data_IF_426110509399
#
_entry.id   IF_426110509399
#
_cell.length_a   1.000
_cell.length_b   1.000
_cell.length_c   1.000
_cell.angle_alpha   90.00
_cell.angle_beta   90.00
_cell.angle_gamma   90.00
#
_symmetry.space_group_name_H-M   'P 1'
#
loop_
_entity.id
_entity.type
_entity.pdbx_description
1 polymer ?
#
# COMPACT_ATOMS: atom_id res chain seq x y z
N UNK A 1 -5.57 3.54 10.33
CA UNK A 1 -4.36 3.51 11.58
C UNK A 1 -3.56 2.42 10.84
N UNK A 2 -2.39 2.88 10.13
CA UNK A 2 -1.78 1.68 9.41
C UNK A 2 -1.15 0.73 10.20
N UNK A 3 -0.85 -0.38 9.44
CA UNK A 3 -0.01 -1.69 10.21
C UNK A 3 1.34 -1.26 10.98
N UNK A 4 2.29 -0.77 10.43
CA UNK A 4 3.42 -0.04 11.46
C UNK A 4 2.63 0.32 12.56
N UNK A 5 2.18 1.22 12.51
CA UNK A 5 1.48 2.16 13.56
C UNK A 5 0.99 1.26 14.64
N UNK A 6 -0.11 0.15 14.26
CA UNK A 6 -0.54 -0.11 14.93
C UNK A 6 0.53 -1.25 15.71
N UNK A 7 1.61 -2.18 14.71
CA UNK A 7 2.47 -2.78 15.73
C UNK A 7 3.59 -2.22 16.65
N UNK A 8 3.75 -0.86 16.71
CA UNK A 8 4.20 0.33 17.56
C UNK A 8 3.66 0.14 18.58
N UNK A 9 2.57 0.28 18.48
CA UNK A 9 1.81 0.74 19.80
C UNK A 9 1.38 -0.60 20.37
N UNK A 10 1.17 -1.88 19.73
CA UNK A 10 1.17 -3.17 20.18
C UNK A 10 2.39 -2.94 21.32
N UNK A 11 3.80 -3.35 20.54
CA UNK A 11 4.83 -3.27 21.11
C UNK A 11 5.46 -2.63 22.32
N UNK A 12 4.98 -1.10 22.19
CA UNK A 12 5.18 -0.32 23.20
C UNK A 12 4.25 -0.55 24.44
N UNK A 13 2.98 -0.94 24.16
CA UNK A 13 1.88 -1.94 24.91
C UNK A 13 2.26 -2.98 26.23
N UNK A 14 3.06 -3.96 24.62
CA UNK A 14 3.25 -5.18 25.42
C UNK A 14 4.65 -4.92 26.35
N UNK A 15 5.98 -3.98 26.46
CA UNK A 15 6.87 -3.68 26.97
C UNK A 15 6.39 -2.94 28.54
N UNK A 16 5.39 -2.16 28.23
CA UNK A 16 4.59 -1.41 29.67
C UNK A 16 4.07 -2.28 30.34
N UNK A 17 3.29 -3.41 29.83
CA UNK A 17 3.15 -4.45 30.52
C UNK A 17 4.37 -5.39 31.28
N UNK A 18 4.91 -5.75 30.42
CA UNK A 18 6.16 -6.58 30.71
C UNK A 18 6.84 -5.80 31.64
N UNK A 19 7.48 -4.62 31.43
CA UNK A 19 7.93 -4.12 33.10
C UNK A 19 7.26 -4.13 34.32
N UNK A 20 5.80 -3.55 33.86
CA UNK A 20 4.55 -3.52 34.97
C UNK A 20 4.81 -5.00 35.53
N UNK A 21 4.76 -6.14 35.29
CA UNK A 21 4.78 -7.45 35.57
C UNK A 21 6.22 -7.60 36.42
N UNK A 22 7.59 -7.73 35.47
CA UNK A 22 8.40 -7.83 36.34
C UNK A 22 8.73 -6.85 37.69
N UNK A 23 8.05 -5.39 38.11
CA UNK A 23 8.18 -4.51 38.90
C UNK A 23 7.22 -5.78 40.32
N UNK A 24 6.00 -6.00 39.88
CA UNK A 24 4.96 -6.72 40.50
C UNK A 24 5.45 -8.13 41.18
N UNK A 25 6.38 -8.70 40.29
CA UNK A 25 6.90 -9.83 40.84
C UNK A 25 8.26 -9.66 41.86
N UNK A 26 9.33 -8.33 41.51
CA UNK A 26 10.29 -8.09 42.59
C UNK A 26 9.57 -7.78 43.48
N UNK A 27 8.65 -6.55 43.67
CA UNK A 27 7.87 -6.43 44.73
C UNK A 27 7.13 -7.38 45.61
N UNK A 28 6.77 -8.67 45.07
CA UNK A 28 6.80 -9.85 45.64
C UNK A 28 7.37 -11.08 46.66
N UNK A 29 8.39 -10.56 45.84
CA UNK A 29 9.52 -11.22 46.57
C UNK A 29 10.79 -10.66 47.22
N UNK A 30 10.22 -9.37 47.38
CA UNK A 30 11.05 -8.56 48.22
C UNK A 30 11.25 -8.51 49.81
N UNK A 31 10.64 -9.40 50.34
CA UNK A 31 10.54 -9.83 51.74
C UNK A 31 11.67 -11.09 51.64
N UNK A 32 12.22 -11.93 50.52
CA UNK A 32 12.95 -13.10 50.47
C UNK A 32 13.93 -12.44 50.25
N UNK A 33 14.73 -11.12 49.64
CA UNK A 33 15.86 -10.53 49.75
C UNK A 33 16.53 -10.08 50.61
N UNK A 34 17.35 -10.79 51.48
CA UNK A 34 18.10 -10.41 53.07
C UNK A 34 18.93 -9.00 52.27
N UNK A 35 19.47 -8.66 51.18
CA UNK A 35 20.08 -6.99 50.86
C UNK A 35 19.19 -5.85 51.10
N UNK A 36 17.82 -6.26 50.99
CA UNK A 36 16.82 -4.99 51.10
C UNK A 36 16.90 -3.98 52.21
N UNK A 37 16.60 -3.15 52.12
CA UNK A 37 16.23 -2.40 53.44
C UNK A 37 15.10 -2.48 53.79
N UNK A 38 14.79 -2.85 54.72
CA UNK A 38 13.23 -2.79 55.76
C UNK A 38 11.84 -1.96 55.51
N UNK A 39 12.74 -0.76 55.16
CA UNK A 39 11.76 0.61 54.85
C UNK A 39 11.42 -0.01 53.29
N UNK A 40 12.22 0.38 52.13
CA UNK A 40 12.24 -0.26 50.97
C UNK A 40 10.58 -1.83 50.79
N UNK A 41 11.21 -3.20 51.86
CA UNK A 41 10.42 -4.18 51.83
C UNK A 41 8.87 -3.46 52.24
N UNK A 42 8.87 -2.78 53.25
CA UNK A 42 7.62 -2.79 53.33
C UNK A 42 6.68 -1.81 52.51
N UNK A 43 7.28 -0.90 51.57
CA UNK A 43 6.83 0.51 50.40
C UNK A 43 6.31 -0.92 49.84
N UNK A 44 7.33 -1.75 49.08
CA UNK A 44 6.99 -2.25 48.38
C UNK A 44 6.06 -3.44 48.19
N UNK A 45 5.52 -4.36 49.61
CA UNK A 45 4.06 -4.28 50.01
C UNK A 45 3.71 -4.34 50.13
N UNK A 46 3.55 -2.86 50.10
CA UNK A 46 1.78 -2.00 49.58
C UNK A 46 1.89 -1.41 48.45
N UNK A 47 3.06 -1.28 47.62
CA UNK A 47 2.66 -1.49 46.06
C UNK A 47 2.40 -2.27 45.94
N UNK A 48 2.75 -3.80 46.17
CA UNK A 48 2.06 -4.95 45.66
C UNK A 48 0.60 -4.90 45.68
N UNK A 49 0.24 -5.04 47.12
CA UNK A 49 -1.04 -4.94 47.93
C UNK A 49 -2.39 -3.96 46.67
N UNK A 50 -1.51 -2.52 46.52
CA UNK A 50 -2.31 -1.48 45.75
C UNK A 50 -2.31 -2.11 44.43
N UNK A 51 -1.61 -2.56 43.80
CA UNK A 51 -1.53 -2.53 42.35
C UNK A 51 -2.64 -4.21 42.23
N UNK A 52 -2.24 -4.97 43.04
CA UNK A 52 -3.15 -6.64 42.93
C UNK A 52 -4.71 -5.70 42.95
N UNK A 53 -5.39 -4.94 43.91
CA UNK A 53 -6.40 -4.66 44.29
C UNK A 53 -6.95 -3.54 42.89
N UNK A 54 -6.05 -2.93 41.96
CA UNK A 54 -6.03 -2.14 41.17
C UNK A 54 -6.20 -2.97 40.10
N UNK A 55 -5.54 -4.44 39.73
CA UNK A 55 -5.68 -5.02 38.99
C UNK A 55 -6.61 -5.33 37.56
N UNK A 56 -7.77 -5.69 38.18
CA UNK A 56 -9.15 -5.38 37.46
C UNK A 56 -9.21 -4.37 36.44
N UNK A 57 -9.01 -3.23 37.57
CA UNK A 57 -9.49 -2.02 36.47
C UNK A 57 -7.95 -1.78 35.49
N UNK A 58 -6.99 -2.01 35.70
CA UNK A 58 -5.75 -2.07 34.61
C UNK A 58 -6.12 -2.66 33.22
N UNK A 59 -6.57 -4.06 34.00
CA UNK A 59 -6.99 -4.65 32.85
C UNK A 59 -7.82 -4.48 31.78
N UNK A 60 -9.05 -3.37 32.62
CA UNK A 60 -10.26 -3.56 32.72
C UNK A 60 -9.95 -2.27 30.80
N UNK A 61 -9.19 -1.22 31.62
CA UNK A 61 -8.58 -0.08 30.99
C UNK A 61 -8.00 -0.82 29.75
N UNK A 62 -6.77 -1.73 29.67
CA UNK A 62 -6.34 -2.06 28.81
C UNK A 62 -6.93 -2.86 27.76
N UNK A 63 -8.10 -3.47 27.75
CA UNK A 63 -8.61 -4.13 27.18
C UNK A 63 -9.32 -3.13 26.27
N UNK A 64 -10.25 -1.95 26.64
CA UNK A 64 -10.78 -1.09 26.14
C UNK A 64 -10.16 -0.41 25.38
N UNK A 65 -8.75 0.06 25.80
CA UNK A 65 -7.83 0.68 24.97
C UNK A 65 -7.24 0.05 23.65
N UNK A 66 -7.20 -1.39 23.74
CA UNK A 66 -6.75 -2.65 22.79
C UNK A 66 -7.98 -2.48 21.81
N UNK A 67 -9.50 -2.40 22.25
CA UNK A 67 -10.38 -2.58 21.54
C UNK A 67 -10.63 -1.43 20.63
N UNK A 68 -10.32 0.25 21.06
CA UNK A 68 -10.57 1.30 20.29
C UNK A 68 -9.08 1.20 19.11
N UNK A 69 -8.09 0.60 19.43
CA UNK A 69 -7.29 0.47 18.48
C UNK A 69 -7.88 -0.34 17.55
N UNK A 70 -7.93 -1.72 18.13
CA UNK A 70 -8.55 -2.80 16.76
C UNK A 70 -9.31 -1.94 15.79
N UNK A 71 -10.53 -1.27 16.51
CA UNK A 71 -11.75 -0.53 15.89
C UNK A 71 -11.32 0.49 14.74
N UNK A 72 -10.37 1.07 15.28
CA UNK A 72 -9.54 2.32 14.11
C UNK A 72 -8.83 1.83 13.39
N UNK A 73 -8.04 0.42 13.51
CA UNK A 73 -7.92 -0.31 12.43
C UNK A 73 -8.94 -1.25 11.55
N UNK A 74 -9.66 -1.33 12.16
CA UNK A 74 -10.62 -2.14 11.22
C UNK A 74 -11.47 -1.20 10.22
N UNK A 75 -11.82 0.25 10.35
CA UNK A 75 -12.02 1.23 9.50
C UNK A 75 -11.57 1.50 8.78
N UNK A 76 -10.27 1.92 9.22
CA UNK A 76 -9.14 2.25 7.88
C UNK A 76 -9.20 0.97 7.04
N UNK A 77 -8.94 -0.23 7.28
CA UNK A 77 -8.95 -1.31 6.64
C UNK A 77 -10.16 -1.09 5.52
N UNK A 78 -11.56 -1.10 6.22
CA UNK A 78 -12.77 -0.82 5.65
C UNK A 78 -12.97 -0.21 4.07
N UNK A 79 -12.29 1.37 4.54
CA UNK A 79 -12.26 2.38 3.79
C UNK A 79 -10.63 2.42 2.79
N UNK A 80 -9.98 1.24 3.11
CA UNK A 80 -8.81 0.93 2.04
C UNK A 80 -9.38 -0.04 1.03
N UNK A 81 -10.09 -0.97 1.34
CA UNK A 81 -10.65 -1.94 0.81
C UNK A 81 -11.81 -1.42 -0.42
N UNK A 82 -12.48 -0.28 -0.06
CA UNK A 82 -13.20 0.79 -0.92
C UNK A 82 -12.06 1.62 -2.13
N UNK A 83 -11.52 1.91 -1.05
CA UNK A 83 -10.50 2.97 -2.63
C UNK A 83 -9.82 1.61 -3.13
N UNK A 84 -9.26 0.51 -2.71
CA UNK A 84 -9.17 -0.18 -4.07
C UNK A 84 -9.98 -0.73 -5.03
N UNK A 85 -10.94 -1.17 -4.62
CA UNK A 85 -12.46 -1.68 -5.51
C UNK A 85 -12.23 -0.05 -6.79
N UNK A 86 -11.85 1.09 -6.29
CA UNK A 86 -12.36 1.86 -6.65
C UNK A 86 -10.84 2.30 -7.60
N UNK A 87 -9.77 2.01 -7.27
CA UNK A 87 -8.66 2.09 -8.03
C UNK A 87 -8.69 0.94 -9.24
N UNK A 88 -9.21 -0.07 -8.77
CA UNK A 88 -9.29 -0.96 -9.96
C UNK A 88 -10.30 -0.58 -10.93
N UNK A 89 -11.77 0.13 -10.72
CA UNK A 89 -12.11 0.53 -11.40
C UNK A 89 -11.84 1.83 -12.68
N UNK A 90 -10.92 2.31 -11.89
CA UNK A 90 -10.21 3.63 -12.80
C UNK A 90 -9.40 3.26 -13.27
N UNK A 91 -8.48 1.86 -13.04
CA UNK A 91 -7.72 1.02 -13.98
C UNK A 91 -8.22 0.80 -15.68
N UNK A 92 -9.37 0.11 -15.18
CA UNK A 92 -10.79 -0.58 -16.38
C UNK A 92 -10.50 0.58 -17.18
N UNK A 93 -11.24 2.28 -16.85
CA UNK A 93 -11.32 3.05 -17.00
C UNK A 93 -10.42 3.67 -18.30
N UNK A 94 -9.15 3.63 -17.86
CA UNK A 94 -7.88 4.49 -18.50
C UNK A 94 -7.72 3.20 -19.05
N UNK A 95 -7.74 1.49 -18.88
CA UNK A 95 -7.38 0.56 -20.38
C UNK A 95 -8.30 1.13 -21.69
N UNK A 96 -9.50 1.37 -20.97
CA UNK A 96 -10.43 1.16 -22.06
C UNK A 96 -10.38 2.39 -23.23
N UNK A 97 -10.29 3.64 -22.23
CA UNK A 97 -9.19 4.94 -22.77
C UNK A 97 -8.39 4.57 -23.91
N UNK A 98 -7.13 3.96 -23.42
CA UNK A 98 -6.37 3.77 -24.62
C UNK A 98 -6.44 2.39 -25.77
N UNK A 99 -7.81 1.80 -25.37
CA UNK A 99 -7.87 0.88 -26.31
C UNK A 99 -9.14 1.39 -27.08
N UNK A 100 -9.57 2.77 -27.33
CA UNK A 100 -10.25 3.36 -28.48
C UNK A 100 -9.82 3.62 -29.96
N UNK A 101 -10.18 3.20 -30.82
CA UNK A 101 -9.80 3.45 -32.03
C UNK A 101 -9.31 5.02 -31.72
N UNK A 102 -10.41 5.78 -32.00
CA UNK A 102 -10.57 7.44 -31.79
C UNK A 102 -10.40 7.61 -30.32
N UNK A 103 -9.57 8.73 -30.15
CA UNK A 103 -9.55 9.24 -28.88
C UNK A 103 -10.33 10.41 -28.89
N UNK A 104 -11.71 10.85 -28.30
CA UNK A 104 -12.44 12.12 -28.14
C UNK A 104 -11.82 12.63 -26.97
N UNK A 105 -12.03 13.94 -26.81
CA UNK A 105 -12.14 15.11 -25.99
C UNK A 105 -12.77 14.74 -24.62
N UNK A 106 -13.79 14.25 -24.49
CA UNK A 106 -14.66 14.11 -23.85
C UNK A 106 -14.66 12.51 -22.99
N UNK A 107 -14.12 11.76 -23.46
CA UNK A 107 -13.53 10.64 -23.02
C UNK A 107 -12.09 10.44 -22.35
N UNK A 108 -11.64 11.52 -23.00
CA UNK A 108 -10.16 11.84 -22.02
C UNK A 108 -10.36 12.80 -20.98
N UNK A 109 -11.33 13.47 -20.67
CA UNK A 109 -11.80 14.39 -19.66
C UNK A 109 -12.32 13.44 -18.43
N UNK A 110 -13.63 12.52 -19.04
CA UNK A 110 -14.12 11.15 -18.46
C UNK A 110 -12.91 10.73 -17.41
N UNK A 111 -11.76 9.90 -18.36
CA UNK A 111 -10.81 9.40 -17.65
C UNK A 111 -9.87 9.94 -16.94
N UNK A 112 -9.79 11.33 -17.13
CA UNK A 112 -8.89 12.25 -16.63
C UNK A 112 -9.75 12.54 -15.15
N UNK A 113 -11.01 12.83 -14.98
CA UNK A 113 -11.52 13.41 -14.63
C UNK A 113 -11.83 12.12 -12.93
N UNK A 114 -11.84 10.83 -13.73
CA UNK A 114 -11.89 9.49 -12.94
C UNK A 114 -10.65 9.24 -12.45
N UNK A 115 -9.44 9.64 -12.38
CA UNK A 115 -7.83 9.08 -11.77
C UNK A 115 -8.04 10.43 -10.93
N UNK A 116 -8.18 11.62 -11.19
CA UNK A 116 -7.76 12.41 -10.59
C UNK A 116 -9.36 12.60 -8.86
N UNK A 117 -10.15 12.03 -9.22
CA UNK A 117 -11.47 11.60 -8.37
C UNK A 117 -10.39 10.68 -7.40
N UNK A 118 -10.09 9.82 -7.79
CA UNK A 118 -9.58 8.55 -6.99
C UNK A 118 -8.39 9.13 -6.10
N UNK A 119 -7.81 10.14 -6.82
CA UNK A 119 -6.37 10.67 -5.97
C UNK A 119 -7.04 11.74 -4.86
N UNK A 120 -7.97 12.20 -5.14
CA UNK A 120 -8.57 12.74 -4.21
C UNK A 120 -9.12 12.16 -3.02
N UNK A 121 -9.86 10.95 -3.13
CA UNK A 121 -10.28 9.94 -2.09
C UNK A 121 -9.60 9.10 -1.78
N UNK A 122 -8.10 9.02 -2.23
CA UNK A 122 -7.20 8.28 -1.40
C UNK A 122 -6.86 9.12 -0.55
N UNK A 123 -6.24 10.76 -0.34
CA UNK A 123 -5.84 11.56 0.51
C UNK A 123 -7.00 12.07 1.88
N UNK A 124 -8.02 11.07 1.92
CA UNK A 124 -9.17 11.19 2.51
C UNK A 124 -8.82 10.18 3.09
N UNK A 125 -8.12 8.85 2.84
CA UNK A 125 -7.99 7.54 3.40
C UNK A 125 -6.43 7.78 4.07
N UNK A 126 -5.61 8.33 3.35
CA UNK A 126 -4.05 8.21 3.44
C UNK A 126 -3.59 9.74 3.98
N UNK A 127 -3.94 10.29 5.35
CA UNK A 127 -3.52 11.75 5.34
C UNK A 127 -1.74 12.05 4.95
N UNK A 128 -1.21 13.00 4.56
CA UNK A 128 -0.09 13.11 3.99
C UNK A 128 1.34 13.33 4.95
N UNK A 129 1.83 12.12 4.99
CA UNK A 129 2.90 12.29 5.91
C UNK A 129 3.90 12.75 5.03
N UNK A 130 4.48 13.75 5.77
CA UNK A 130 5.75 14.27 4.98
C UNK A 130 5.51 15.42 3.98
N UNK A 131 4.21 15.84 3.85
CA UNK A 131 3.82 17.10 2.84
C UNK A 131 4.48 18.04 3.67
N UNK A 132 5.50 18.89 3.01
CA UNK A 132 6.30 20.22 3.19
C UNK A 132 5.90 21.30 2.29
N UNK A 133 5.63 22.57 2.22
CA UNK A 133 5.55 23.64 1.39
C UNK A 133 6.45 23.77 0.16
N UNK A 134 7.07 22.93 -0.01
CA UNK A 134 8.23 22.55 -0.83
C UNK A 134 8.53 21.14 -1.82
N UNK A 135 7.98 20.29 -0.37
CA UNK A 135 8.56 18.81 -1.26
C UNK A 135 6.63 18.08 -1.12
N UNK A 136 6.22 17.32 -1.96
CA UNK A 136 5.38 16.24 -2.22
C UNK A 136 5.65 15.05 -1.58
N UNK A 137 5.47 15.03 -0.45
CA UNK A 137 5.53 13.45 0.66
C UNK A 137 5.40 12.44 -0.61
N UNK A 138 5.79 11.29 -0.49
CA UNK A 138 6.10 10.05 -0.69
C UNK A 138 4.69 9.65 -0.35
N UNK A 139 3.63 9.31 -1.02
CA UNK A 139 2.54 8.81 -0.16
C UNK A 139 2.42 7.11 -1.11
N UNK A 140 1.66 6.58 -0.76
CA UNK A 140 1.51 4.92 -0.62
C UNK A 140 0.75 4.87 -1.49
N UNK A 141 -0.05 6.22 -2.32
CA UNK A 141 -0.74 6.07 -3.86
C UNK A 141 0.19 7.41 -4.77
N UNK A 142 1.48 7.25 -4.55
CA UNK A 142 2.08 7.85 -5.75
C UNK A 142 1.76 6.94 -7.01
N UNK A 143 1.84 6.09 -7.06
CA UNK A 143 1.58 5.99 -8.43
C UNK A 143 -0.08 6.21 -9.20
N UNK A 144 -0.80 6.46 -8.44
CA UNK A 144 -1.92 7.05 -8.98
C UNK A 144 -1.95 8.18 -9.94
N UNK A 145 -0.60 8.92 -9.40
CA UNK A 145 -0.27 10.64 -9.80
C UNK A 145 0.82 10.28 -11.15
N UNK A 146 1.21 8.73 -11.45
CA UNK A 146 2.24 8.15 -12.35
C UNK A 146 1.06 7.78 -13.28
N UNK A 147 0.30 7.46 -13.25
CA UNK A 147 -1.18 7.02 -14.22
C UNK A 147 -1.44 8.33 -14.53
N UNK A 148 -1.92 9.53 -13.89
CA UNK A 148 -2.50 10.56 -14.67
C UNK A 148 -1.37 10.99 -15.12
N UNK A 149 -0.18 10.93 -15.05
CA UNK A 149 0.80 11.65 -16.06
C UNK A 149 1.15 10.97 -17.20
N UNK A 150 0.81 9.48 -17.13
CA UNK A 150 1.14 8.46 -18.72
C UNK A 150 -0.24 9.03 -19.21
N UNK A 151 -1.48 8.96 -18.69
CA UNK A 151 -2.33 9.72 -19.46
C UNK A 151 -2.61 10.67 -19.93
N UNK A 152 -2.09 11.97 -19.47
CA UNK A 152 -1.67 13.48 -19.84
C UNK A 152 -1.06 13.39 -21.15
N UNK A 153 -0.60 12.41 -21.44
CA UNK A 153 0.50 12.08 -23.05
C UNK A 153 -0.43 11.69 -24.17
N UNK A 154 -1.67 11.23 -23.67
CA UNK A 154 -2.87 11.12 -24.74
C UNK A 154 -3.76 12.03 -24.13
N UNK A 155 -3.81 13.66 -24.30
CA UNK A 155 -4.38 14.35 -24.48
C UNK A 155 -4.89 14.55 -25.56
N UNK A 156 -5.94 14.53 -26.45
CA UNK A 156 -6.60 15.00 -28.06
C UNK A 156 -6.07 16.30 -28.35
N UNK A 157 -6.07 16.82 -27.26
CA UNK A 157 -6.16 18.89 -27.14
C UNK A 157 -5.10 19.05 -27.72
N UNK A 158 -4.07 18.64 -27.22
CA UNK A 158 -2.51 18.76 -27.38
C UNK A 158 -2.08 18.26 -28.42
N UNK A 159 -2.20 16.56 -28.61
CA UNK A 159 -1.55 16.29 -29.41
C UNK A 159 -3.42 15.17 -30.93
N UNK A 160 -3.56 16.14 -31.46
CA UNK A 160 -4.43 15.19 -32.35
C UNK A 160 -4.35 13.91 -33.11
N UNK A 161 -2.84 14.11 -33.50
CA UNK A 161 -2.70 12.51 -33.96
C UNK A 161 -1.79 11.74 -32.94
N UNK A 162 -2.16 10.63 -32.42
CA UNK A 162 -1.49 9.83 -31.07
C UNK A 162 -1.84 8.81 -31.95
N UNK A 163 -0.60 7.85 -32.09
CA UNK A 163 0.21 6.89 -32.72
C UNK A 163 -0.25 5.62 -31.57
N UNK A 164 -0.34 4.59 -32.12
CA UNK A 164 -0.85 3.24 -31.58
C UNK A 164 0.16 2.52 -30.95
N UNK A 165 1.60 2.71 -30.98
CA UNK A 165 2.94 2.91 -30.19
C UNK A 165 2.65 3.94 -29.04
N UNK A 166 2.00 4.62 -28.99
CA UNK A 166 1.90 5.62 -27.99
C UNK A 166 0.85 5.40 -26.89
N UNK A 167 -0.43 4.56 -27.47
CA UNK A 167 -1.41 4.34 -26.60
C UNK A 167 -0.33 3.23 -25.84
N UNK A 168 -0.59 1.98 -26.84
CA UNK A 168 0.49 1.10 -26.04
C UNK A 168 1.72 1.32 -25.02
N UNK A 169 2.24 2.09 -25.12
CA UNK A 169 3.34 2.46 -24.18
C UNK A 169 2.46 3.14 -22.57
N UNK A 170 1.77 4.31 -22.75
CA UNK A 170 0.50 4.49 -21.96
C UNK A 170 0.31 3.33 -21.27
N UNK A 171 -0.30 2.64 -21.83
CA UNK A 171 -1.23 1.50 -21.07
C UNK A 171 -0.16 0.62 -20.54
N UNK A 172 1.20 -0.08 -20.92
CA UNK A 172 1.88 -0.49 -20.42
C UNK A 172 2.79 0.15 -19.08
N UNK A 173 2.27 1.48 -18.86
CA UNK A 173 3.15 2.72 -17.93
C UNK A 173 1.33 2.70 -16.96
N UNK A 174 0.51 2.64 -17.31
CA UNK A 174 -0.33 2.40 -16.69
C UNK A 174 -0.56 1.21 -15.56
N UNK A 175 -0.44 -0.26 -16.75
CA UNK A 175 -0.22 -1.28 -16.07
C UNK A 175 1.17 -1.35 -14.91
N UNK A 176 2.33 -0.81 -15.29
CA UNK A 176 3.10 -1.04 -14.35
C UNK A 176 2.92 -0.15 -12.91
N UNK A 177 2.22 0.77 -13.31
CA UNK A 177 1.89 1.75 -12.10
C UNK A 177 0.94 1.10 -10.89
N UNK A 178 -0.05 0.82 -11.83
CA UNK A 178 -0.79 -0.38 -10.87
C UNK A 178 -0.31 -1.23 -10.30
N UNK A 179 -0.12 -1.82 -10.56
CA UNK A 179 1.08 -3.38 -10.27
C UNK A 179 2.10 -2.60 -8.86
N UNK A 180 2.70 -1.81 -9.14
CA UNK A 180 3.01 -1.73 -7.86
C UNK A 180 2.27 -0.78 -6.88
N UNK A 181 1.34 -0.11 -6.92
CA UNK A 181 0.34 0.08 -5.75
C UNK A 181 -0.50 -0.86 -5.50
N UNK A 182 -0.82 -1.86 -6.03
CA UNK A 182 -1.49 -3.47 -5.56
C UNK A 182 -0.19 -4.11 -4.70
N UNK A 183 0.44 -3.86 -4.49
CA UNK A 183 1.66 -4.25 -3.47
C UNK A 183 1.51 -3.83 -2.03
N UNK A 184 1.62 -2.60 -2.59
CA UNK A 184 1.53 -1.45 -1.26
C UNK A 184 -0.03 -1.93 -0.27
N UNK A 185 -0.74 -2.13 -0.95
CA UNK A 185 -1.96 -2.43 -0.95
C UNK A 185 -2.56 -3.96 -0.04
N UNK A 186 -1.95 -4.55 -0.57
CA UNK A 186 -2.21 -6.26 -0.31
C UNK A 186 -0.96 -6.31 0.98
N UNK A 187 -0.33 -5.34 1.19
CA UNK A 187 0.81 -5.22 2.65
C UNK A 187 -0.41 -4.36 3.73
N UNK A 188 -1.03 -3.43 3.55
CA UNK A 188 -1.37 -3.02 4.43
C UNK A 188 -2.85 -3.71 4.61
N UNK A 189 -3.57 -4.21 3.78
CA UNK A 189 -4.89 -4.96 3.65
C UNK A 189 -4.36 -6.18 4.26
N UNK A 190 -3.42 -6.40 4.74
CA UNK A 190 -2.62 -7.80 5.86
C UNK A 190 -3.65 -9.05 4.95
N UNK A 191 -3.59 -9.20 3.79
CA UNK A 191 -3.62 -9.83 2.59
C UNK A 191 -2.30 -11.29 2.41
N UNK A 192 -2.47 -12.51 3.34
CA UNK A 192 -1.70 -13.26 2.66
C UNK A 192 -1.68 -13.57 1.45
N UNK A 193 -0.86 -14.04 0.64
CA UNK A 193 0.00 -15.23 -0.34
C UNK A 193 -0.87 -16.19 -0.29
N UNK A 194 -1.90 -16.88 -0.78
CA UNK A 194 -2.43 -18.32 -0.97
C UNK A 194 -1.67 -19.48 -0.88
N UNK A 195 -1.47 -19.53 0.11
CA UNK A 195 -0.86 -20.76 0.47
C UNK A 195 -0.47 -22.34 -0.88
N UNK A 196 -2.02 -22.49 -0.99
CA UNK A 196 -2.56 -23.51 -2.00
C UNK A 196 -2.29 -22.46 -3.71
N UNK A 197 -1.42 -23.20 -3.84
CA UNK A 197 -1.16 -23.18 -5.50
C UNK A 197 -2.20 -23.58 -6.28
N UNK A 198 -3.68 -24.22 -6.16
CA UNK A 198 -4.38 -25.21 -6.52
C UNK A 198 -5.22 -23.85 -7.30
N UNK A 199 -5.43 -22.96 -6.41
CA UNK A 199 -6.39 -22.10 -7.41
C UNK A 199 -5.72 -21.04 -8.65
N UNK A 200 -3.95 -21.32 -8.46
CA UNK A 200 -2.99 -20.45 -9.66
C UNK A 200 -3.22 -21.87 -10.64
N UNK A 201 -3.49 -22.79 -11.21
CA UNK A 201 -2.91 -24.24 -11.11
C UNK A 201 -4.35 -24.66 -12.06
N UNK A 202 -5.22 -24.24 -11.01
CA UNK A 202 -6.58 -25.14 -11.65
C UNK A 202 -7.54 -24.03 -12.76
N UNK A 203 -7.04 -22.77 -11.88
CA UNK A 203 -7.55 -21.40 -13.12
C UNK A 203 -7.08 -21.33 -14.29
N UNK A 204 -5.67 -21.60 -14.61
CA UNK A 204 -5.58 -21.18 -15.65
C UNK A 204 -5.37 -22.28 -16.82
N UNK A 205 -6.10 -21.69 -17.60
CA UNK A 205 -6.21 -22.34 -18.98
C UNK A 205 -5.12 -22.88 -19.94
N UNK A 206 -4.04 -23.75 -19.76
CA UNK A 206 -3.12 -24.05 -20.21
C UNK A 206 -3.18 -24.23 -21.69
N UNK A 207 -2.82 -24.25 -22.79
CA UNK A 207 -2.71 -25.17 -23.84
C UNK A 207 -1.89 -26.48 -23.94
N UNK A 208 -0.96 -26.43 -22.57
CA UNK A 208 -0.04 -27.58 -22.30
C UNK A 208 -1.15 -28.48 -21.14
N UNK A 209 -1.15 -30.01 -21.67
CA UNK A 209 -1.82 -30.58 -20.57
C UNK A 209 -0.44 -31.49 -20.03
N UNK A 210 -1.09 -32.04 -18.76
CA UNK A 210 -0.54 -32.88 -17.94
C UNK A 210 1.20 -31.78 -16.57
N UNK A 211 1.97 -32.79 -16.46
CA UNK A 211 2.67 -32.49 -15.45
C UNK A 211 3.61 -31.13 -15.72
N UNK A 212 3.90 -31.11 -17.31
CA UNK A 212 4.44 -29.48 -17.54
C UNK A 212 4.31 -28.38 -17.73
N UNK A 213 2.99 -28.27 -17.16
CA UNK A 213 1.74 -27.43 -16.84
C UNK A 213 2.65 -26.97 -15.51
N UNK A 214 2.56 -27.82 -14.43
CA UNK A 214 3.16 -27.44 -13.01
C UNK A 214 4.48 -26.96 -12.72
N UNK A 215 5.40 -27.51 -13.85
CA UNK A 215 6.94 -26.97 -13.74
C UNK A 215 6.54 -25.42 -14.62
N UNK A 216 5.89 -25.16 -15.80
CA UNK A 216 6.27 -23.92 -16.59
C UNK A 216 5.21 -23.15 -15.61
N UNK A 217 4.51 -23.02 -14.19
CA UNK A 217 3.72 -22.61 -13.51
C UNK A 217 4.88 -22.36 -12.53
N UNK A 218 5.67 -23.47 -11.45
CA UNK A 218 6.41 -23.12 -11.10
C UNK A 218 7.65 -22.26 -11.28
N UNK A 219 7.83 -22.10 -12.49
CA UNK A 219 9.22 -21.03 -13.23
C UNK A 219 9.04 -19.95 -13.16
N UNK A 220 7.60 -19.91 -13.78
CA UNK A 220 6.59 -18.25 -13.98
C UNK A 220 6.99 -17.68 -12.30
N UNK A 221 5.93 -18.16 -11.67
CA UNK A 221 6.03 -17.74 -10.28
C UNK A 221 7.45 -17.45 -9.94
N UNK A 222 8.45 -18.59 -10.26
CA UNK A 222 9.79 -18.51 -9.50
C UNK A 222 10.49 -17.11 -9.99
N UNK A 223 10.39 -16.63 -12.04
CA UNK A 223 10.69 -15.59 -12.93
C UNK A 223 9.91 -14.14 -12.25
N UNK A 224 8.84 -14.44 -12.03
CA UNK A 224 7.78 -13.35 -11.17
C UNK A 224 8.56 -12.85 -9.44
N UNK A 225 9.02 -13.73 -8.69
CA UNK A 225 9.35 -13.33 -7.57
C UNK A 225 10.95 -13.11 -8.05
N UNK A 226 11.88 -12.90 -8.70
CA UNK A 226 13.26 -12.89 -8.65
C UNK A 226 12.87 -11.29 -9.85
N UNK A 227 11.96 -10.91 -10.80
CA UNK A 227 11.79 -9.95 -11.15
C UNK A 227 11.22 -8.77 -10.04
N UNK A 228 10.77 -9.26 -9.31
CA UNK A 228 10.35 -8.77 -8.39
C UNK A 228 11.41 -7.95 -7.00
N UNK A 229 12.38 -8.96 -6.86
CA UNK A 229 13.61 -8.80 -6.31
C UNK A 229 14.70 -7.82 -6.51
N UNK A 230 14.51 -7.71 -8.13
CA UNK A 230 16.02 -7.36 -9.22
C UNK A 230 15.52 -6.09 -9.80
N UNK A 231 13.43 -5.91 -10.30
CA UNK A 231 13.22 -4.73 -11.19
C UNK A 231 13.22 -3.85 -10.19
N UNK A 232 14.23 -2.49 -9.97
CA UNK A 232 13.50 -1.60 -9.68
C UNK A 232 12.02 -0.74 -10.00
N UNK A 233 11.42 0.04 -9.23
CA UNK A 233 10.23 0.46 -9.62
C UNK A 233 10.70 1.04 -11.43
N UNK A 234 9.94 0.68 -11.83
CA UNK A 234 9.71 1.06 -13.65
C UNK A 234 9.71 3.23 -13.45
N UNK A 235 11.16 3.34 -13.91
CA UNK A 235 11.69 4.76 -14.11
C UNK A 235 10.66 5.06 -14.90
N UNK A 236 8.81 5.46 -14.72
CA UNK A 236 8.16 6.97 -15.39
C UNK A 236 8.37 7.78 -15.72
N UNK A 237 9.30 8.73 -15.07
CA UNK A 237 9.59 9.46 -15.74
C UNK A 237 10.68 9.77 -17.01
N UNK A 238 11.66 8.40 -16.66
CA UNK A 238 12.65 8.06 -18.06
C UNK A 238 11.06 7.55 -19.38
N UNK A 239 10.46 6.50 -18.78
CA UNK A 239 9.79 6.60 -19.98
C UNK A 239 8.92 7.61 -20.21
N UNK A 240 8.45 8.68 -19.67
CA UNK A 240 8.38 9.87 -20.46
C UNK A 240 8.66 10.79 -21.04
N UNK A 241 10.09 10.66 -20.32
CA UNK A 241 11.19 11.87 -21.34
C UNK A 241 11.44 10.95 -22.83
N UNK A 242 11.25 9.22 -22.58
CA UNK A 242 11.78 8.68 -24.18
C UNK A 242 10.03 8.78 -24.95
N UNK A 243 9.04 8.74 -24.21
CA UNK A 243 8.07 9.50 -25.02
C UNK A 243 8.06 11.06 -25.58
N UNK A 244 8.53 11.96 -24.96
CA UNK A 244 8.51 13.03 -25.16
C UNK A 244 9.89 13.47 -26.21
N UNK A 245 10.28 12.60 -26.09
CA UNK A 245 12.05 12.65 -27.03
C UNK A 245 11.69 12.00 -28.42
N UNK A 246 10.23 10.67 -28.59
CA UNK A 246 9.50 10.18 -29.90
C UNK A 246 8.98 11.43 -30.38
N UNK A 247 8.15 12.36 -29.73
CA UNK A 247 7.51 13.46 -30.40
C UNK A 247 8.03 14.36 -30.45
N UNK A 248 9.35 14.67 -29.71
CA UNK A 248 10.39 15.86 -30.61
C UNK A 248 10.63 15.12 -32.10
N UNK A 249 11.02 14.34 -32.30
CA UNK A 249 11.97 13.90 -33.61
C UNK A 249 10.74 13.13 -34.81
N UNK A 250 9.51 13.10 -34.42
CA UNK A 250 8.17 12.87 -35.14
C UNK A 250 7.61 13.85 -35.24
N UNK A 251 8.22 15.80 -35.00
CA UNK A 251 7.23 16.76 -35.15
C UNK A 251 8.47 18.15 -35.62
N UNK A 252 9.13 17.27 -36.13
CA UNK A 252 10.59 18.12 -36.90
C UNK A 252 10.62 18.32 -38.39
N UNK A 253 9.43 18.81 -39.11
CA UNK A 253 9.54 19.78 -40.13
C UNK A 253 8.87 20.61 -39.91
N UNK A 254 8.81 22.09 -40.04
CA UNK A 254 7.84 23.18 -40.27
C UNK A 254 8.10 22.95 -41.85
N UNK A 255 6.45 22.58 -41.99
CA UNK A 255 6.46 23.26 -43.65
C UNK A 255 6.68 24.82 -43.73
N UNK A 256 7.61 25.93 -44.17
CA UNK A 256 7.67 26.42 -44.67
C UNK A 256 6.42 26.66 -45.89
N UNK A 257 5.95 27.20 -45.66
CA UNK A 257 4.34 27.88 -46.46
C UNK A 257 4.95 29.60 -46.26
#
# INVERSE_FOLDING_TARGET
MTRNSVNRTLSRLYWLLFLMLAVLLVAKFADDLTFIPAGVVNAAGKFYEFMRDMSLLIATGGVAYLSNIFQKRSKFVESLEEEWRNIVRTKSTLLTYCEKPYLGTDDYLAAFSRISETIDTMRIVYRNAGETDGLIGLYPYAPLHDMRRALQTLDPRVSPEISQDQKKLVKDAILQAFYGLREIFLEELDLEDPQHTQLISGARRTKVPGAAVSALVQQDLQRRRIDREVSPRPDIDAMLAELRAKEKDNGGEPQKR
#
